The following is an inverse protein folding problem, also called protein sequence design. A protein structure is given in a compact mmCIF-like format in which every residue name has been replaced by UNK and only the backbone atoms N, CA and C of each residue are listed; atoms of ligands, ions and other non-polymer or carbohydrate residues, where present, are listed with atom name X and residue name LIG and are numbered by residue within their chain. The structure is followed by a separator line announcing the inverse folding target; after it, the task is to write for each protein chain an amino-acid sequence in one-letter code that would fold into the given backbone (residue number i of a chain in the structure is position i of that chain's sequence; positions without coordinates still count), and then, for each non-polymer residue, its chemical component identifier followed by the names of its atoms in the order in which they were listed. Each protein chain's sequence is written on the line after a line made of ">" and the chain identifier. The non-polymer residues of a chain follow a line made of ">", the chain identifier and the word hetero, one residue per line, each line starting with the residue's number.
data_IF_530369789068
#
_entry.id   IF_530369789068
#
_cell.length_a   1.000
_cell.length_b   1.000
_cell.length_c   1.000
_cell.angle_alpha   90.00
_cell.angle_beta   90.00
_cell.angle_gamma   90.00
#
_symmetry.space_group_name_H-M   'P 1'
#
loop_
_entity.id
_entity.type
_entity.pdbx_description
1 polymer ?
#
# COMPACT_ATOMS: atom_id res chain seq x y z
N UNK A 1 0.43 -12.46 -15.04
CA UNK A 1 -0.70 -11.56 -13.96
C UNK A 1 -0.98 -10.48 -14.54
N UNK A 2 -0.37 -9.69 -15.47
CA UNK A 2 -1.53 -8.56 -16.12
C UNK A 2 -2.32 -9.03 -16.95
N UNK A 3 -2.27 -9.89 -17.77
CA UNK A 3 -3.52 -11.07 -18.57
C UNK A 3 -4.28 -11.13 -18.02
N UNK A 4 -4.40 -11.70 -16.72
CA UNK A 4 -5.52 -12.31 -15.38
C UNK A 4 -6.15 -11.15 -14.94
N UNK A 5 -5.76 -10.35 -15.22
CA UNK A 5 -6.02 -9.15 -14.07
C UNK A 5 -7.23 -8.36 -15.32
N UNK A 6 -6.64 -8.19 -16.36
CA UNK A 6 -7.73 -7.45 -17.63
C UNK A 6 -9.09 -8.52 -17.68
N UNK A 7 -8.50 -9.77 -17.98
CA UNK A 7 -9.73 -10.40 -18.29
C UNK A 7 -10.58 -10.38 -17.18
N UNK A 8 -10.39 -10.21 -15.54
CA UNK A 8 -10.98 -10.29 -14.67
C UNK A 8 -11.62 -8.92 -14.68
N UNK A 9 -11.47 -7.74 -14.86
CA UNK A 9 -11.55 -6.38 -15.22
C UNK A 9 -12.92 -6.51 -16.17
N UNK A 10 -12.52 -7.29 -17.40
CA UNK A 10 -13.35 -7.27 -18.55
C UNK A 10 -14.63 -8.46 -17.85
N UNK A 11 -14.74 -9.07 -16.98
CA UNK A 11 -15.56 -9.86 -16.79
C UNK A 11 -16.29 -9.38 -16.06
N UNK A 12 -15.88 -8.62 -15.04
CA UNK A 12 -17.05 -7.88 -14.14
C UNK A 12 -17.24 -6.60 -14.78
N UNK A 13 -16.80 -5.72 -15.65
CA UNK A 13 -17.83 -5.08 -16.51
C UNK A 13 -19.07 -5.51 -17.21
N UNK A 14 -18.48 -6.69 -18.40
CA UNK A 14 -19.52 -7.31 -18.76
C UNK A 14 -20.83 -7.93 -18.02
N UNK A 15 -20.47 -8.22 -16.70
CA UNK A 15 -21.75 -8.95 -15.28
C UNK A 15 -22.43 -7.61 -15.28
N UNK A 16 -21.63 -6.82 -14.39
CA UNK A 16 -22.27 -5.64 -14.20
C UNK A 16 -23.29 -4.90 -15.42
N UNK A 17 -22.90 -4.50 -16.50
CA UNK A 17 -23.46 -4.11 -17.69
C UNK A 17 -25.15 -5.36 -17.50
N UNK A 18 -24.92 -6.33 -16.97
CA UNK A 18 -26.24 -6.99 -17.27
C UNK A 18 -27.05 -7.14 -15.90
N UNK A 19 -26.50 -7.24 -14.80
CA UNK A 19 -26.61 -7.32 -13.64
C UNK A 19 -27.24 -5.83 -13.60
N UNK A 20 -27.02 -4.52 -13.80
CA UNK A 20 -27.53 -2.92 -13.45
C UNK A 20 -28.97 -3.13 -14.14
N UNK A 21 -28.71 -3.56 -15.14
CA UNK A 21 -29.80 -3.21 -16.39
C UNK A 21 -31.33 -4.41 -15.79
N UNK A 22 -30.54 -5.91 -15.34
CA UNK A 22 -31.77 -6.32 -14.13
C UNK A 22 -31.83 -5.91 -13.08
N UNK A 23 -31.56 -5.24 -12.50
CA UNK A 23 -31.75 -5.52 -11.26
C UNK A 23 -32.14 -3.62 -10.50
N UNK A 24 -31.69 -2.79 -11.70
CA UNK A 24 -32.18 -1.68 -11.41
C UNK A 24 -33.19 -1.05 -12.55
N UNK A 25 -34.26 0.19 -12.01
CA UNK A 25 -34.91 0.48 -12.86
C UNK A 25 -34.46 1.45 -13.82
N UNK A 26 -35.04 1.76 -14.82
CA UNK A 26 -34.47 2.37 -15.80
C UNK A 26 -33.84 3.96 -15.31
N UNK A 27 -34.68 4.56 -14.57
CA UNK A 27 -34.15 5.64 -13.67
C UNK A 27 -34.47 5.36 -12.14
N UNK A 28 -33.75 5.85 -11.44
CA UNK A 28 -33.33 5.55 -9.96
C UNK A 28 -33.73 6.75 -9.57
N UNK A 29 -35.05 6.96 -8.99
CA UNK A 29 -35.68 8.39 -8.30
C UNK A 29 -35.13 8.86 -7.10
N UNK A 30 -34.93 10.50 -6.72
CA UNK A 30 -34.45 10.85 -5.42
C UNK A 30 -33.48 10.29 -5.32
N UNK A 31 -32.64 9.83 -5.99
CA UNK A 31 -30.99 10.47 -4.95
C UNK A 31 -30.42 11.12 -4.99
N UNK A 32 -29.90 10.91 -3.27
CA UNK A 32 -29.59 12.06 -2.53
C UNK A 32 -28.12 12.80 -3.05
N UNK A 33 -27.87 13.73 -3.21
CA UNK A 33 -26.64 14.69 -3.82
C UNK A 33 -26.50 15.69 -1.71
N UNK A 34 -25.52 15.54 -1.22
CA UNK A 34 -25.25 16.25 -0.67
C UNK A 34 -24.87 17.70 -0.71
N UNK A 35 -26.06 18.89 -0.13
CA UNK A 35 -25.69 20.02 -0.70
C UNK A 35 -26.51 20.53 -1.29
N UNK A 36 -26.85 19.59 -2.41
CA UNK A 36 -27.92 19.98 -3.79
C UNK A 36 -29.70 19.63 -3.67
N UNK A 37 -29.51 18.40 -2.91
CA UNK A 37 -31.07 17.96 -2.32
C UNK A 37 -30.83 16.24 -3.38
N UNK A 38 -31.83 16.18 -4.22
CA UNK A 38 -32.23 14.95 -5.21
C UNK A 38 -31.83 15.06 -6.11
N UNK A 39 -31.98 14.29 -7.00
CA UNK A 39 -31.74 13.82 -8.16
C UNK A 39 -31.89 12.59 -8.86
N UNK A 40 -32.96 12.48 -9.88
CA UNK A 40 -33.10 11.49 -10.77
C UNK A 40 -31.81 11.17 -11.57
N UNK A 41 -31.54 10.24 -11.48
CA UNK A 41 -30.39 9.64 -12.02
C UNK A 41 -30.72 8.16 -13.02
N UNK A 42 -30.47 7.91 -14.29
CA UNK A 42 -30.41 7.37 -15.44
C UNK A 42 -29.92 5.61 -14.36
N UNK A 43 -30.24 4.37 -14.58
CA UNK A 43 -29.07 3.24 -14.23
C UNK A 43 -28.26 3.25 -14.44
N UNK A 44 -28.08 3.35 -15.87
CA UNK A 44 -26.64 3.50 -16.42
C UNK A 44 -25.56 4.26 -15.95
N UNK A 45 -25.86 5.41 -15.08
CA UNK A 45 -25.06 6.23 -14.17
C UNK A 45 -23.77 5.33 -13.35
N UNK A 46 -24.89 4.44 -12.77
CA UNK A 46 -24.12 2.99 -11.78
C UNK A 46 -23.31 2.57 -12.51
N UNK A 47 -23.40 2.02 -13.70
CA UNK A 47 -22.62 1.71 -14.66
C UNK A 47 -20.95 2.15 -15.08
N UNK A 48 -21.45 3.39 -15.35
CA UNK A 48 -20.50 4.46 -15.33
C UNK A 48 -19.18 4.72 -14.50
N UNK A 49 -19.88 4.42 -12.91
CA UNK A 49 -19.68 4.62 -11.35
C UNK A 49 -18.69 3.16 -11.21
N UNK A 50 -19.14 2.02 -11.75
CA UNK A 50 -18.40 0.89 -12.07
C UNK A 50 -17.38 0.44 -12.52
N UNK A 51 -17.47 1.21 -14.07
CA UNK A 51 -15.96 1.47 -15.13
C UNK A 51 -14.98 2.60 -14.06
N UNK A 52 -15.64 3.34 -13.32
CA UNK A 52 -14.71 4.38 -13.42
C UNK A 52 -13.87 3.92 -11.75
N UNK A 53 -14.49 2.89 -10.67
CA UNK A 53 -14.04 2.07 -9.90
C UNK A 53 -12.58 1.28 -10.30
N UNK A 54 -13.14 0.48 -11.32
CA UNK A 54 -12.61 -0.39 -12.37
C UNK A 54 -11.21 -0.17 -13.14
N UNK A 55 -11.33 1.37 -13.56
CA UNK A 55 -10.41 1.98 -14.42
C UNK A 55 -9.06 2.44 -13.12
N UNK A 56 -9.80 3.09 -12.15
CA UNK A 56 -8.69 3.47 -11.23
C UNK A 56 -8.12 2.59 -10.41
N UNK A 57 -8.36 1.28 -10.18
CA UNK A 57 -8.01 0.11 -9.42
C UNK A 57 -6.44 0.07 -10.77
N UNK A 58 -6.98 -0.37 -12.27
CA UNK A 58 -5.74 -0.88 -12.58
C UNK A 58 -4.96 0.43 -12.68
N UNK A 59 -5.23 1.82 -13.07
CA UNK A 59 -4.43 2.71 -13.26
C UNK A 59 -3.63 3.25 -12.15
N UNK A 60 -4.27 2.84 -11.06
CA UNK A 60 -3.21 2.97 -9.57
C UNK A 60 -2.57 1.74 -9.71
N UNK A 61 -2.60 0.59 -10.13
CA UNK A 61 -1.67 -0.78 -10.25
C UNK A 61 -0.70 -0.15 -11.00
N UNK A 62 -0.87 0.21 -12.37
CA UNK A 62 0.11 0.61 -13.25
C UNK A 62 1.16 1.98 -13.07
N UNK A 63 0.53 2.95 -12.29
CA UNK A 63 1.50 4.03 -11.68
C UNK A 63 2.24 3.41 -10.57
N UNK A 64 1.82 2.21 -9.43
CA UNK A 64 2.64 1.68 -8.49
C UNK A 64 3.89 0.79 -9.84
N UNK A 65 3.24 0.17 -10.19
CA UNK A 65 4.29 -0.91 -11.40
C UNK A 65 5.78 0.10 -11.85
N UNK A 66 4.72 1.56 -12.57
CA UNK A 66 6.31 2.24 -12.91
C UNK A 66 7.06 3.01 -12.08
N UNK A 67 6.79 3.22 -10.65
CA UNK A 67 7.42 3.78 -9.74
C UNK A 67 8.55 2.51 -8.98
N UNK A 68 8.14 1.04 -8.87
CA UNK A 68 8.73 0.45 -8.41
C UNK A 68 8.92 -0.77 -8.90
N UNK A 69 8.96 -1.17 -10.65
CA UNK A 69 9.15 -1.99 -11.32
C UNK A 69 10.94 -2.08 -11.55
N UNK A 70 11.69 -2.84 -11.46
CA UNK A 70 13.10 -2.92 -11.87
C UNK A 70 13.26 -2.71 -13.65
N UNK A 71 14.34 -1.67 -13.68
CA UNK A 71 14.79 -1.26 -14.69
C UNK A 71 14.15 -0.21 -15.12
N UNK A 72 13.29 0.49 -14.35
CA UNK A 72 12.22 1.95 -14.46
C UNK A 72 12.72 3.19 -13.81
N UNK A 73 12.51 4.26 -14.67
CA UNK A 73 13.65 5.42 -14.29
C UNK A 73 13.45 5.77 -12.73
N UNK A 74 12.40 5.82 -11.79
CA UNK A 74 11.97 6.04 -10.64
C UNK A 74 13.70 5.18 -9.52
N UNK A 75 13.20 3.69 -9.95
CA UNK A 75 14.17 2.62 -9.37
C UNK A 75 15.57 2.75 -10.06
N UNK A 76 15.93 3.01 -11.29
CA UNK A 76 17.43 3.22 -11.86
C UNK A 76 17.81 4.68 -11.21
N UNK A 77 16.90 5.77 -10.53
CA UNK A 77 17.75 7.10 -10.25
C UNK A 77 17.92 6.70 -8.76
N UNK A 78 17.73 5.59 -7.98
CA UNK A 78 18.24 4.79 -6.77
C UNK A 78 18.79 4.08 -7.36
N UNK A 79 19.01 3.50 -7.84
CA UNK A 79 20.41 2.74 -8.30
C UNK A 79 21.94 3.91 -8.37
N UNK A 80 21.50 4.48 -9.02
CA UNK A 80 22.76 5.62 -9.32
C UNK A 80 23.14 6.10 -8.28
N UNK A 81 21.80 7.01 -7.49
CA UNK A 81 21.88 7.18 -6.23
C UNK A 81 23.07 6.99 -5.18
N UNK A 82 23.18 5.52 -5.58
CA UNK A 82 23.59 4.74 -4.44
C UNK A 82 25.09 4.51 -4.39
N UNK A 83 25.44 5.12 -5.58
CA UNK A 83 26.32 5.22 -6.11
C UNK A 83 27.60 5.88 -4.97
N UNK A 84 26.68 7.20 -4.83
CA UNK A 84 27.72 7.56 -3.30
C UNK A 84 27.16 7.95 -2.87
N UNK A 85 26.34 6.82 -1.88
CA UNK A 85 26.20 6.20 -0.56
C UNK A 85 24.80 6.09 -0.11
N UNK A 86 25.15 5.73 1.18
CA UNK A 86 23.54 5.34 1.96
C UNK A 86 22.60 6.32 1.97
N UNK A 87 23.29 7.80 2.17
CA UNK A 87 22.63 9.10 2.79
C UNK A 87 21.97 9.45 1.24
N UNK A 88 22.52 9.48 0.27
CA UNK A 88 21.81 10.13 -1.02
C UNK A 88 20.71 8.70 -1.88
N UNK A 89 21.06 7.52 -1.65
CA UNK A 89 20.28 6.11 -1.10
C UNK A 89 19.07 6.92 -0.94
N UNK A 90 18.76 6.79 0.47
CA UNK A 90 17.82 7.24 1.49
C UNK A 90 16.86 8.56 0.94
N UNK A 91 17.81 9.51 0.46
CA UNK A 91 17.59 11.07 -0.13
C UNK A 91 16.83 10.25 -1.18
N UNK A 92 16.88 9.59 -2.01
CA UNK A 92 16.03 9.03 -3.57
C UNK A 92 15.07 8.51 -3.53
N UNK A 93 15.12 7.41 -2.27
CA UNK A 93 13.87 6.71 -2.11
C UNK A 93 13.04 7.18 -1.45
N UNK A 94 13.66 8.15 -0.83
CA UNK A 94 11.78 8.95 0.00
C UNK A 94 11.53 10.13 -0.86
N UNK A 95 12.20 10.53 -1.79
CA UNK A 95 11.64 11.54 -2.78
C UNK A 95 10.81 10.54 -4.12
N UNK A 96 11.26 9.34 -4.34
CA UNK A 96 10.74 8.82 -5.13
C UNK A 96 9.09 7.91 -4.88
N UNK A 97 9.37 8.08 -3.64
CA UNK A 97 8.22 7.50 -2.73
C UNK A 97 6.77 8.77 -2.47
N UNK A 98 7.67 9.99 -2.45
CA UNK A 98 6.61 11.45 -2.38
C UNK A 98 6.17 11.44 -3.42
N UNK A 99 6.76 11.35 -4.85
CA UNK A 99 6.41 11.79 -6.00
C UNK A 99 5.21 10.73 -6.34
N UNK A 100 6.04 9.40 -6.25
CA UNK A 100 4.51 8.82 -6.69
C UNK A 100 2.96 8.81 -5.57
N UNK A 101 3.27 9.56 -5.20
CA UNK A 101 1.59 10.19 -4.57
C UNK A 101 0.69 11.00 -5.17
N UNK A 102 1.41 11.83 -6.11
CA UNK A 102 0.75 12.72 -6.71
C UNK A 102 0.03 12.56 -7.55
N UNK A 103 0.52 11.36 -8.50
CA UNK A 103 -0.37 10.47 -10.06
C UNK A 103 -1.74 9.95 -8.59
N UNK A 104 -1.19 8.92 -8.06
CA UNK A 104 -2.47 8.69 -7.13
C UNK A 104 -3.26 8.96 -6.64
N UNK A 105 -3.36 10.41 -5.96
CA UNK A 105 -4.29 10.79 -5.53
C UNK A 105 -4.83 12.02 -6.57
N UNK A 106 -4.25 11.89 -7.45
CA UNK A 106 -5.34 13.01 -8.65
C UNK A 106 -5.84 11.78 -8.97
N UNK A 107 -5.61 10.53 -9.15
CA UNK A 107 -6.34 9.20 -9.84
C UNK A 107 -7.90 9.34 -8.72
N UNK A 108 -7.25 9.40 -7.75
CA UNK A 108 -8.51 9.42 -6.33
C UNK A 108 -9.37 9.92 -6.28
N UNK A 109 -9.01 11.13 -6.63
CA UNK A 109 -9.64 13.08 -6.49
C UNK A 109 -10.30 12.52 -7.33
N UNK A 110 -10.02 12.19 -8.95
CA UNK A 110 -10.80 12.34 -9.97
C UNK A 110 -11.98 11.38 -9.87
N UNK A 111 -11.93 10.25 -9.03
CA UNK A 111 -12.76 8.42 -8.70
C UNK A 111 -13.83 9.31 -8.28
N UNK A 112 -13.32 9.88 -6.92
CA UNK A 112 -14.33 10.10 -6.18
C UNK A 112 -15.74 11.29 -6.92
N UNK A 113 -14.85 12.54 -7.52
CA UNK A 113 -15.70 13.01 -8.19
C UNK A 113 -16.82 13.11 -9.13
N UNK A 114 -15.56 12.16 -10.09
CA UNK A 114 -16.62 11.40 -11.38
C UNK A 114 -17.41 10.20 -10.77
N UNK A 115 -17.68 9.70 -9.74
CA UNK A 115 -18.51 8.69 -9.14
C UNK A 115 -19.52 9.27 -8.48
N UNK A 116 -18.95 10.32 -8.18
CA UNK A 116 -20.34 11.10 -7.14
C UNK A 116 -21.36 11.84 -8.06
N UNK A 117 -20.39 12.64 -9.22
CA UNK A 117 -21.56 13.03 -10.02
C UNK A 117 -22.35 12.23 -10.95
N UNK A 118 -21.95 10.58 -11.02
CA UNK A 118 -22.99 9.84 -11.54
C UNK A 118 -23.87 9.15 -10.83
N UNK A 119 -23.77 9.08 -9.37
CA UNK A 119 -24.51 8.56 -8.76
C UNK A 119 -24.81 8.98 -7.27
N UNK A 120 -24.17 10.35 -6.67
CA UNK A 120 -24.09 10.83 -5.31
C UNK A 120 -22.56 9.96 -4.69
N UNK A 121 -22.98 9.52 -3.32
CA UNK A 121 -22.28 8.53 -2.25
C UNK A 121 -22.72 7.09 -2.84
N UNK A 122 -23.70 6.78 -3.33
CA UNK A 122 -24.05 5.53 -3.74
C UNK A 122 -23.01 5.78 -5.38
N UNK A 123 -22.95 6.29 -6.09
CA UNK A 123 -22.28 5.83 -7.19
C UNK A 123 -20.70 5.79 -6.44
N UNK A 124 -20.03 6.44 -5.74
CA UNK A 124 -19.01 5.81 -5.05
C UNK A 124 -18.71 4.74 -4.38
N UNK A 125 -19.60 4.24 -3.57
CA UNK A 125 -19.93 2.84 -2.98
C UNK A 125 -19.59 2.16 -3.83
N UNK A 126 -20.44 2.36 -4.87
CA UNK A 126 -20.34 0.95 -6.18
C UNK A 126 -18.79 1.16 -7.11
N UNK A 127 -18.56 2.09 -7.25
CA UNK A 127 -17.19 2.20 -7.65
C UNK A 127 -15.77 1.56 -6.70
N UNK A 128 -16.17 1.83 -5.32
CA UNK A 128 -15.43 1.44 -4.53
C UNK A 128 -15.84 -0.47 -4.69
N UNK A 129 -17.12 -1.00 -4.59
CA UNK A 129 -17.22 -2.33 -4.59
C UNK A 129 -16.82 -3.15 -6.32
N UNK A 130 -17.28 -2.39 -6.83
CA UNK A 130 -16.50 -2.72 -8.34
C UNK A 130 -14.87 -3.02 -8.42
N UNK A 131 -14.33 -2.18 -7.66
CA UNK A 131 -12.81 -2.37 -7.94
C UNK A 131 -12.54 -3.04 -6.76
N UNK A 132 -13.81 -3.81 -6.04
CA UNK A 132 -13.51 -4.90 -4.84
C UNK A 132 -13.40 -6.42 -5.67
N UNK A 133 -14.50 -6.30 -6.63
CA UNK A 133 -14.67 -7.45 -7.27
C UNK A 133 -13.54 -8.23 -8.23
N UNK A 134 -12.11 -7.59 -8.51
CA UNK A 134 -11.19 -8.05 -8.63
C UNK A 134 -10.19 -7.96 -7.66
N UNK A 135 -10.58 -8.38 -6.21
CA UNK A 135 -9.49 -8.39 -5.07
C UNK A 135 -8.70 -10.07 -4.98
N UNK A 136 -9.48 -11.43 -5.87
CA UNK A 136 -9.22 -12.10 -5.58
C UNK A 136 -7.69 -12.53 -6.55
N UNK A 137 -7.86 -12.13 -8.00
CA UNK A 137 -6.50 -11.19 -8.64
C UNK A 137 -5.65 -10.69 -7.85
N UNK A 138 -5.92 -9.77 -7.47
CA UNK A 138 -4.96 -8.82 -7.07
C UNK A 138 -4.62 -9.79 -5.54
N UNK A 139 -5.14 -10.34 -4.64
CA UNK A 139 -4.54 -11.17 -3.75
C UNK A 139 -3.53 -12.14 -4.20
N UNK A 140 -3.71 -12.84 -5.37
CA UNK A 140 -2.82 -14.06 -5.88
C UNK A 140 -1.78 -13.16 -6.28
N UNK A 141 -1.93 -11.84 -6.60
CA UNK A 141 -0.66 -10.87 -7.64
C UNK A 141 0.27 -10.48 -6.03
N UNK A 142 -0.50 -10.23 -5.19
CA UNK A 142 -0.09 -9.54 -4.07
C UNK A 142 0.97 -11.24 -3.47
N UNK A 143 0.23 -12.41 -3.20
CA UNK A 143 0.85 -13.63 -2.94
C UNK A 143 2.09 -14.02 -3.50
N UNK A 144 1.98 -13.61 -4.91
CA UNK A 144 3.25 -13.95 -5.49
C UNK A 144 4.29 -13.74 -4.86
N UNK A 145 4.63 -12.42 -4.47
CA UNK A 145 5.74 -12.01 -3.89
C UNK A 145 6.30 -12.55 -2.80
N UNK A 146 6.02 -12.81 -1.50
CA UNK A 146 6.52 -13.66 -0.35
C UNK A 146 7.00 -14.98 -1.27
N UNK A 147 6.27 -15.51 -2.22
CA UNK A 147 6.49 -17.05 -2.57
C UNK A 147 7.51 -17.16 -3.27
N UNK A 148 7.41 -15.91 -4.16
CA UNK A 148 9.02 -15.56 -5.04
C UNK A 148 10.20 -15.35 -4.09
N UNK A 149 10.29 -14.46 -2.96
CA UNK A 149 11.23 -14.24 -1.72
C UNK A 149 11.70 -15.34 -1.29
N UNK A 150 11.20 -16.25 -0.92
CA UNK A 150 10.85 -17.44 0.23
C UNK A 150 11.35 -18.51 -0.73
N UNK A 151 11.23 -18.67 -1.92
CA UNK A 151 11.68 -19.70 -3.01
C UNK A 151 13.29 -19.05 -3.45
N UNK A 152 13.66 -18.01 -3.42
CA UNK A 152 14.85 -17.43 -3.32
C UNK A 152 15.75 -18.30 -2.13
N UNK A 153 14.89 -17.70 -1.11
CA UNK A 153 15.52 -18.53 0.10
C UNK A 153 16.05 -19.67 0.47
N UNK A 154 14.99 -20.45 0.42
CA UNK A 154 15.40 -21.68 -0.38
C UNK A 154 16.52 -22.59 -1.42
N UNK A 155 16.45 -21.99 -1.74
CA UNK A 155 17.60 -21.97 -3.24
C UNK A 155 18.69 -21.29 -2.73
N UNK A 156 19.04 -20.74 -1.79
CA UNK A 156 20.21 -20.20 -1.24
C UNK A 156 20.53 -20.78 -0.61
N UNK A 157 19.42 -21.26 0.72
CA UNK A 157 19.61 -21.89 2.12
C UNK A 157 20.43 -23.87 1.65
N UNK A 158 19.66 -24.30 -0.13
CA UNK A 158 19.99 -25.55 -0.22
C UNK A 158 21.25 -25.32 -1.11
N UNK A 159 21.76 -24.72 -1.18
CA UNK A 159 23.25 -24.78 -2.50
C UNK A 159 23.02 -24.79 -3.59
N UNK A 160 21.92 -24.65 -4.70
CA UNK A 160 21.35 -25.33 -5.34
C UNK A 160 22.47 -24.31 -6.43
N UNK A 161 22.37 -25.18 -7.91
CA UNK A 161 22.63 -24.42 -9.15
C UNK A 161 22.77 -22.68 -9.28
N UNK A 162 24.00 -21.80 -9.38
CA UNK A 162 23.71 -20.70 -9.77
C UNK A 162 22.37 -20.29 -10.43
N UNK A 163 22.20 -20.83 -11.61
CA UNK A 163 21.01 -20.83 -12.17
C UNK A 163 19.45 -20.82 -12.06
N UNK A 164 19.75 -21.89 -10.68
CA UNK A 164 18.26 -21.70 -10.00
C UNK A 164 18.12 -20.08 -9.29
N UNK A 165 19.33 -20.03 -8.51
CA UNK A 165 19.40 -18.63 -8.18
C UNK A 165 18.88 -17.33 -9.02
N UNK A 166 19.62 -17.43 -9.92
CA UNK A 166 19.41 -16.40 -10.96
C UNK A 166 17.58 -16.09 -11.25
N UNK A 167 17.12 -17.49 -11.55
CA UNK A 167 15.61 -17.44 -11.67
C UNK A 167 14.50 -17.38 -10.65
N UNK A 168 15.15 -17.29 -9.40
CA UNK A 168 14.15 -16.94 -8.63
C UNK A 168 14.62 -15.59 -8.01
N UNK A 169 16.36 -14.85 -8.19
CA UNK A 169 16.34 -13.70 -8.08
C UNK A 169 15.12 -12.78 -8.98
N UNK A 170 14.91 -13.12 -10.23
CA UNK A 170 14.37 -12.48 -11.24
C UNK A 170 12.84 -12.71 -10.83
N UNK A 171 12.02 -13.96 -10.51
CA UNK A 171 11.12 -13.84 -9.54
C UNK A 171 10.62 -12.92 -8.65
N UNK A 172 11.58 -13.16 -7.88
CA UNK A 172 11.44 -12.00 -6.35
C UNK A 172 11.36 -10.75 -6.80
N UNK A 173 12.49 -10.03 -7.75
CA UNK A 173 12.41 -9.05 -8.23
C UNK A 173 10.58 -8.05 -8.78
N UNK A 174 10.26 -9.49 -9.93
CA UNK A 174 8.79 -9.45 -10.10
C UNK A 174 7.61 -9.22 -8.80
N UNK A 175 8.32 -9.88 -7.74
CA UNK A 175 7.25 -10.28 -6.69
C UNK A 175 7.02 -8.99 -5.40
N UNK A 176 8.37 -8.44 -5.84
CA UNK A 176 8.29 -6.99 -4.76
C UNK A 176 7.69 -6.21 -5.74
N UNK A 177 7.46 -5.95 -6.80
CA UNK A 177 6.97 -4.90 -7.54
C UNK A 177 5.44 -5.59 -7.71
N UNK A 178 4.99 -7.01 -7.80
CA UNK A 178 3.23 -7.31 -7.71
C UNK A 178 2.85 -7.22 -6.45
N UNK A 179 3.84 -7.35 -5.14
CA UNK A 179 3.21 -7.02 -3.88
C UNK A 179 3.14 -5.37 -3.61
N UNK A 180 4.10 -4.77 -4.04
CA UNK A 180 3.53 -3.07 -4.28
C UNK A 180 2.60 -2.77 -5.13
N UNK A 181 2.08 -3.25 -6.27
CA UNK A 181 1.06 -3.48 -6.57
C UNK A 181 -0.02 -3.70 -5.95
N UNK A 182 -0.07 -4.52 -5.25
CA UNK A 182 -1.66 -5.33 -4.66
C UNK A 182 -1.61 -4.39 -3.31
N UNK A 183 -0.99 -4.21 -2.62
CA UNK A 183 -0.78 -2.83 -1.77
C UNK A 183 -1.80 -1.73 -2.34
N UNK A 184 -1.23 -1.23 -3.22
CA UNK A 184 -1.75 0.42 -4.01
C UNK A 184 -2.95 -0.02 -4.05
N UNK A 185 -3.38 -1.32 -4.92
CA UNK A 185 -4.84 -1.32 -5.09
C UNK A 185 -5.59 -1.54 -3.58
N UNK A 186 -5.12 -2.30 -2.28
CA UNK A 186 -6.00 -2.34 -1.43
C UNK A 186 -6.12 -1.03 -0.85
N UNK A 187 -4.78 0.41 -0.75
CA UNK A 187 -4.81 1.31 -0.13
C UNK A 187 -6.39 2.19 -0.67
N UNK A 188 -6.41 2.13 -2.04
CA UNK A 188 -7.00 3.06 -3.00
C UNK A 188 -8.40 2.10 -2.63
N UNK A 189 -8.54 1.02 -2.45
CA UNK A 189 -10.01 0.09 -2.62
C UNK A 189 -10.59 0.89 -0.98
N UNK A 190 -9.41 0.35 0.12
CA UNK A 190 -9.69 1.09 1.24
C UNK A 190 -10.34 2.72 1.73
N UNK A 191 -9.89 3.36 1.03
CA UNK A 191 -9.99 5.11 0.70
C UNK A 191 -11.33 5.32 0.45
N UNK A 192 -11.96 4.98 -0.77
CA UNK A 192 -12.97 4.41 -1.39
C UNK A 192 -14.17 3.67 -0.93
N UNK A 193 -14.05 3.06 -0.23
CA UNK A 193 -14.48 1.88 1.02
C UNK A 193 -15.04 3.22 2.44
N UNK A 194 -13.62 3.48 2.82
CA UNK A 194 -14.58 4.56 3.83
C UNK A 194 -14.99 5.45 3.52
N UNK A 195 -14.73 6.54 2.35
CA UNK A 195 -15.58 7.32 1.66
C UNK A 195 -17.34 6.81 1.63
N UNK A 196 -17.38 5.60 1.30
CA UNK A 196 -18.89 5.08 1.77
C UNK A 196 -19.57 4.74 2.66
N UNK A 197 -18.77 4.46 3.90
CA UNK A 197 -18.90 4.46 5.05
C UNK A 197 -19.54 5.66 5.84
N UNK A 198 -18.67 6.73 5.32
CA UNK A 198 -18.33 8.29 5.97
C UNK A 198 -19.53 8.69 5.30
N UNK A 199 -20.27 8.35 4.34
CA UNK A 199 -21.87 8.77 4.01
C UNK A 199 -22.98 8.09 4.44
N UNK A 200 -22.74 7.16 4.90
CA UNK A 200 -23.75 6.26 6.07
C UNK A 200 -23.60 6.54 7.29
N UNK A 201 -22.36 7.08 7.70
CA UNK A 201 -22.22 7.97 8.97
C UNK A 201 -22.89 9.05 9.16
N UNK A 202 -22.54 10.55 7.87
CA UNK A 202 -23.23 11.43 8.09
C UNK A 202 -24.97 11.38 7.94
N UNK A 203 -25.20 10.34 7.18
CA UNK A 203 -26.69 10.09 7.16
C UNK A 203 -27.38 8.96 8.34
N UNK A 204 -26.38 8.40 9.27
CA UNK A 204 -27.09 8.06 10.62
C UNK A 204 -26.46 8.72 11.77
N UNK A 205 -26.03 9.84 12.12
CA UNK A 205 -26.11 11.21 12.71
C UNK A 205 -26.42 12.08 12.17
N UNK A 206 -26.82 12.00 10.90
CA UNK A 206 -27.94 13.15 10.75
C UNK A 206 -27.71 14.52 10.63
N UNK A 207 -25.81 14.53 10.62
CA UNK A 207 -25.53 16.09 10.12
C UNK A 207 -25.43 16.28 9.03
N UNK A 208 -25.59 17.51 8.87
CA UNK A 208 -25.99 18.05 7.37
C UNK A 208 -24.85 18.35 6.35
N UNK A 209 -24.01 18.54 6.99
CA UNK A 209 -22.40 18.72 6.62
C UNK A 209 -21.11 18.88 7.67
N UNK A 210 -19.93 19.18 7.37
CA UNK A 210 -19.09 19.29 8.00
C UNK A 210 -18.14 20.90 8.03
N UNK A 211 -18.40 21.24 8.99
CA UNK A 211 -18.08 23.16 8.76
C UNK A 211 -17.00 23.41 8.94
N UNK A 212 -15.54 23.39 8.80
CA UNK A 212 -14.35 23.15 9.06
C UNK A 212 -13.84 25.06 9.69
N UNK A 213 -15.06 25.50 9.61
CA UNK A 213 -14.77 26.88 10.27
C UNK A 213 -14.77 27.14 11.46
N UNK A 214 -15.24 25.90 12.20
CA UNK A 214 -15.62 25.81 13.75
C UNK A 214 -14.22 25.06 14.27
N UNK A 215 -13.65 25.58 15.26
CA UNK A 215 -12.65 25.62 15.63
C UNK A 215 -12.03 24.43 16.20
N UNK A 216 -13.20 23.42 16.83
CA UNK A 216 -13.71 22.01 17.40
C UNK A 216 -13.37 20.85 16.58
N UNK A 217 -13.94 21.40 15.41
CA UNK A 217 -14.08 20.59 13.87
C UNK A 217 -12.49 20.70 13.63
N UNK A 218 -12.60 22.02 13.42
CA UNK A 218 -10.55 22.07 12.46
C UNK A 218 -9.83 21.79 13.54
N UNK A 219 -9.90 21.71 14.65
CA UNK A 219 -8.89 20.43 14.85
C UNK A 219 -8.96 19.31 15.58
N UNK A 220 -10.14 18.68 15.21
CA UNK A 220 -10.33 16.97 15.11
C UNK A 220 -9.52 17.09 13.49
N UNK A 221 -9.84 17.60 12.68
CA UNK A 221 -9.19 17.36 11.14
C UNK A 221 -7.69 17.21 11.31
N UNK A 222 -7.38 18.19 12.12
CA UNK A 222 -5.41 18.63 12.45
C UNK A 222 -5.16 17.07 12.97
N UNK A 223 -6.16 16.45 14.04
CA UNK A 223 -5.69 15.50 15.06
C UNK A 223 -5.97 14.29 14.50
N UNK A 224 -7.03 14.31 13.69
CA UNK A 224 -7.09 13.17 11.99
C UNK A 224 -5.74 12.81 11.25
N UNK A 225 -5.28 13.77 11.04
CA UNK A 225 -4.11 14.08 10.14
C UNK A 225 -2.74 13.90 10.19
N UNK A 226 -2.39 14.15 11.52
CA UNK A 226 -1.70 13.67 12.50
C UNK A 226 -1.69 12.16 13.11
N UNK A 227 -2.42 11.17 12.98
CA UNK A 227 -2.83 9.92 12.96
C UNK A 227 -1.79 8.73 12.34
N UNK A 228 -2.12 8.93 10.99
CA UNK A 228 -1.44 8.06 9.92
C UNK A 228 0.37 8.21 10.16
N UNK A 229 0.38 9.76 10.53
CA UNK A 229 1.92 10.09 10.68
C UNK A 229 2.30 9.35 12.31
N UNK A 230 2.12 9.49 13.35
CA UNK A 230 2.46 8.76 14.55
C UNK A 230 2.00 7.60 14.30
N UNK A 231 1.40 7.02 13.66
CA UNK A 231 1.07 5.35 13.57
C UNK A 231 2.25 4.94 12.56
N UNK A 232 2.89 5.84 11.54
CA UNK A 232 4.17 5.33 10.93
C UNK A 232 5.46 5.42 11.59
N UNK A 233 5.22 6.52 12.27
CA UNK A 233 6.62 6.58 13.36
C UNK A 233 6.83 5.43 14.14
N UNK A 234 5.60 4.95 14.82
CA UNK A 234 5.67 3.87 15.92
C UNK A 234 5.71 2.63 15.32
N UNK A 235 5.60 2.48 13.66
CA UNK A 235 5.81 0.99 13.20
C UNK A 235 7.32 1.03 12.87
N UNK A 236 7.64 2.14 12.66
CA UNK A 236 8.99 2.16 12.05
C UNK A 236 10.21 2.01 13.48
N UNK A 237 9.73 2.36 14.33
CA UNK A 237 10.67 2.19 15.68
C UNK A 237 10.52 0.71 16.23
N UNK A 238 9.28 0.35 15.97
CA UNK A 238 9.06 -1.16 15.99
C UNK A 238 10.04 -1.68 15.33
N UNK A 239 9.61 -2.00 14.10
CA UNK A 239 10.72 -2.72 13.13
C UNK A 239 12.34 -2.20 13.65
N UNK A 240 12.36 -1.33 13.86
CA UNK A 240 14.61 -1.13 14.32
C UNK A 240 14.14 -1.99 15.67
N UNK A 241 13.19 -1.87 16.50
CA UNK A 241 13.90 -2.63 17.83
C UNK A 241 13.44 -4.27 17.48
N UNK A 242 12.48 -4.66 17.30
CA UNK A 242 12.58 -6.20 16.76
C UNK A 242 14.41 -6.64 15.86
N UNK A 243 13.77 -5.99 14.64
CA UNK A 243 15.69 -6.29 13.95
C UNK A 243 16.59 -6.06 14.87
N UNK A 244 16.55 -5.15 15.91
CA UNK A 244 17.88 -5.26 16.88
C UNK A 244 17.97 -6.44 18.01
N UNK A 245 16.98 -7.28 17.99
CA UNK A 245 16.52 -8.38 19.17
C UNK A 245 17.45 -9.15 18.21
N UNK A 246 16.90 -9.46 17.12
CA UNK A 246 17.21 -10.75 16.02
C UNK A 246 18.73 -10.45 15.56
N UNK A 247 19.13 -9.14 15.73
CA UNK A 247 21.15 -9.16 15.65
C UNK A 247 21.63 -9.23 16.75
N UNK A 248 21.08 -9.38 17.96
CA UNK A 248 21.81 -9.53 19.55
C UNK A 248 21.47 -11.03 19.33
N UNK A 249 20.22 -12.41 18.41
CA UNK A 249 20.33 -13.26 18.49
C UNK A 249 21.03 -13.87 17.71
N UNK A 250 21.39 -13.42 16.64
CA UNK A 250 22.13 -14.32 15.86
C UNK A 250 23.91 -14.13 16.21
N UNK A 251 24.12 -12.62 16.72
CA UNK A 251 25.26 -12.68 17.54
C UNK A 251 25.87 -13.68 18.76
N UNK A 252 24.30 -14.08 19.58
CA UNK A 252 24.77 -15.19 20.33
C UNK A 252 24.88 -16.06 19.71
N UNK A 253 24.09 -16.64 18.73
CA UNK A 253 24.53 -18.06 18.16
C UNK A 253 25.73 -17.66 17.52
N UNK A 254 26.35 -16.93 16.83
CA UNK A 254 27.67 -17.13 16.26
C UNK A 254 28.61 -17.32 17.62
N UNK A 255 28.36 -17.11 18.39
CA UNK A 255 29.32 -16.90 19.89
C UNK A 255 29.15 -18.22 21.04
N UNK A 256 28.21 -18.71 20.87
CA UNK A 256 27.61 -19.98 21.72
C UNK A 256 27.36 -21.08 21.13
N UNK A 257 27.12 -21.34 19.38
CA UNK A 257 26.79 -22.44 18.61
C UNK A 257 28.07 -22.64 18.08
N UNK A 258 29.00 -23.64 18.59
CA UNK A 258 30.29 -24.03 17.29
C UNK A 258 29.88 -24.46 16.41
N UNK A 259 31.03 -24.23 15.56
CA UNK A 259 30.84 -24.48 14.13
C UNK A 259 29.42 -24.13 12.88
N UNK A 260 28.94 -23.07 13.57
CA UNK A 260 27.68 -22.28 13.25
C UNK A 260 28.22 -22.04 11.74
N UNK A 261 29.34 -20.91 12.00
CA UNK A 261 30.38 -20.28 11.06
C UNK A 261 30.85 -21.25 9.59
N UNK A 262 31.47 -22.19 10.48
CA UNK A 262 31.87 -23.37 9.58
C UNK A 262 30.47 -24.21 8.90
N UNK A 263 29.51 -23.85 8.73
CA UNK A 263 28.65 -24.91 8.43
C UNK A 263 28.29 -26.37 8.59
N UNK A 264 28.98 -26.33 10.05
CA UNK A 264 28.52 -27.58 10.33
C UNK A 264 27.98 -27.58 12.03
N UNK A 265 27.03 -26.80 12.09
CA UNK A 265 25.71 -26.71 13.35
C UNK A 265 25.06 -26.02 13.01
N UNK A 266 23.79 -26.29 12.78
CA UNK A 266 22.52 -25.57 12.20
C UNK A 266 22.37 -24.12 13.10
N UNK A 267 21.71 -23.14 12.90
CA UNK A 267 21.41 -21.99 13.35
C UNK A 267 20.06 -22.68 14.46
N UNK A 268 19.64 -22.09 15.46
CA UNK A 268 18.30 -21.99 15.81
C UNK A 268 17.62 -21.42 15.43
N UNK A 269 16.69 -21.61 14.07
CA UNK A 269 15.49 -21.12 13.61
C UNK A 269 14.38 -20.55 14.50
N UNK A 270 13.96 -21.51 15.19
CA UNK A 270 13.07 -21.88 16.35
C UNK A 270 12.67 -20.43 16.99
N UNK A 271 14.10 -20.10 17.82
CA UNK A 271 14.45 -18.44 18.60
C UNK A 271 14.33 -17.75 18.16
N UNK A 272 15.02 -18.02 16.50
CA UNK A 272 14.86 -16.30 15.82
C UNK A 272 13.14 -16.23 15.15
N UNK A 273 12.55 -17.10 14.89
CA UNK A 273 11.33 -16.98 14.63
C UNK A 273 9.95 -16.55 16.19
N UNK A 274 10.50 -16.83 16.98
CA UNK A 274 9.49 -16.92 18.52
C UNK A 274 10.15 -15.33 18.38
N UNK A 275 11.40 -14.88 18.73
CA UNK A 275 11.82 -13.74 18.91
C UNK A 275 11.10 -12.28 17.91
N UNK A 276 10.71 -12.67 16.47
CA UNK A 276 10.51 -12.38 15.87
C UNK A 276 8.38 -11.76 15.80
N UNK A 277 7.68 -13.42 15.99
CA UNK A 277 6.61 -13.36 16.58
C UNK A 277 6.22 -12.58 17.83
N UNK A 278 7.33 -12.60 18.66
CA UNK A 278 6.72 -11.87 20.19
C UNK A 278 6.67 -10.37 19.85
N UNK A 279 7.56 -9.71 19.18
CA UNK A 279 8.46 -8.66 18.81
C UNK A 279 7.27 -7.92 17.80
N UNK A 280 6.55 -8.45 17.33
CA UNK A 280 5.50 -8.36 16.07
C UNK A 280 4.34 -8.34 16.67
N UNK A 281 3.85 -8.97 17.72
CA UNK A 281 2.58 -8.87 18.55
C UNK A 281 2.74 -8.04 19.24
N UNK A 282 3.78 -7.86 20.17
CA UNK A 282 3.93 -6.61 21.30
C UNK A 282 3.86 -5.40 20.67
N UNK A 283 4.61 -5.29 19.64
CA UNK A 283 4.90 -3.72 19.11
C UNK A 283 3.75 -3.61 18.76
N UNK A 284 2.30 -3.84 18.03
CA UNK A 284 1.77 -3.52 17.37
C UNK A 284 0.38 -3.62 18.47
N UNK A 285 0.75 -3.48 19.63
CA UNK A 285 -0.82 -3.04 20.64
C UNK A 285 -0.72 -1.69 20.69
N UNK A 286 0.10 -0.64 20.42
CA UNK A 286 0.11 0.76 21.29
C UNK A 286 -0.33 1.70 19.94
N UNK A 287 -0.27 1.44 18.51
CA UNK A 287 -0.43 1.74 17.01
C UNK A 287 -1.91 1.12 17.37
N UNK A 288 -2.30 -0.15 17.02
CA UNK A 288 -3.48 -0.44 17.38
C UNK A 288 -4.54 0.09 18.19
N UNK A 289 -4.24 0.63 19.79
CA UNK A 289 -4.96 1.20 20.70
C UNK A 289 -5.20 2.81 20.42
N UNK A 290 -3.95 3.56 19.65
CA UNK A 290 -4.27 4.87 19.23
C UNK A 290 -5.46 4.66 17.78
N UNK A 291 -5.54 3.92 17.27
CA UNK A 291 -6.29 3.99 15.63
C UNK A 291 -7.93 3.40 16.43
N UNK A 292 -7.92 2.74 17.89
CA UNK A 292 -9.44 2.51 18.42
C UNK A 292 -9.93 3.35 19.15
N UNK A 293 -8.88 3.81 19.82
CA UNK A 293 -9.43 5.03 21.12
C UNK A 293 -9.53 6.14 20.87
N UNK A 294 -8.42 6.63 19.63
CA UNK A 294 -8.83 8.25 19.68
C UNK A 294 -10.20 8.09 18.39
N UNK A 295 -10.77 7.66 17.86
CA UNK A 295 -12.21 8.05 17.33
C UNK A 295 -13.05 8.13 18.37
N UNK A 296 -12.95 7.33 19.51
CA UNK A 296 -13.86 7.21 20.41
C UNK A 296 -13.94 8.21 21.07
N UNK A 297 -12.57 8.67 21.41
CA UNK A 297 -12.55 9.98 22.50
C UNK A 297 -13.43 11.09 21.77
N UNK A 298 -12.72 11.49 20.38
CA UNK A 298 -13.23 12.67 19.56
C UNK A 298 -14.24 12.61 19.73
N UNK A 299 -15.77 11.34 19.17
CA UNK A 299 -17.18 11.55 19.23
C UNK A 299 -17.70 11.84 20.35
N UNK A 300 -17.15 11.19 21.29
CA UNK A 300 -17.31 11.59 22.87
C UNK A 300 -17.23 12.65 23.69
N UNK A 301 -16.15 13.65 23.19
CA UNK A 301 -16.07 14.62 23.67
C UNK A 301 -15.77 15.71 22.90
N UNK A 302 -15.97 15.79 21.98
CA UNK A 302 -16.24 16.64 20.66
C UNK A 302 -17.34 16.93 18.94
N UNK A 303 -18.12 15.51 19.91
CA UNK A 303 -19.41 15.49 18.86
C UNK A 303 -18.87 14.60 17.79
N UNK A 304 -20.38 14.61 17.13
CA UNK A 304 -20.01 14.16 15.51
C UNK A 304 -19.74 14.54 14.54
N UNK A 305 -19.97 15.96 14.76
CA UNK A 305 -19.45 16.91 13.41
C UNK A 305 -17.94 16.83 13.19
N UNK A 306 -17.26 16.96 14.69
CA UNK A 306 -15.89 16.65 14.70
C UNK A 306 -15.35 15.57 14.58
N UNK A 307 -16.05 14.53 14.55
CA UNK A 307 -15.31 12.73 14.69
C UNK A 307 -15.82 13.06 12.75
N UNK A 308 -16.54 13.41 12.71
CA UNK A 308 -16.35 13.39 10.84
C UNK A 308 -15.29 14.20 10.01
N UNK A 309 -14.90 15.35 10.69
CA UNK A 309 -13.78 16.05 10.12
C UNK A 309 -12.40 15.05 10.54
N UNK A 310 -12.34 14.58 11.46
CA UNK A 310 -11.24 13.83 12.44
C UNK A 310 -11.10 12.33 11.06
N UNK A 311 -11.96 11.55 11.22
CA UNK A 311 -12.40 10.67 10.03
C UNK A 311 -11.45 10.90 8.72
N UNK A 312 -11.93 12.14 7.80
CA UNK A 312 -11.80 12.99 6.84
C UNK A 312 -9.78 13.31 6.58
N UNK A 313 -9.33 13.95 8.04
CA UNK A 313 -8.33 13.87 8.48
C UNK A 313 -7.54 12.81 8.14
N UNK A 314 -7.80 11.75 8.82
CA UNK A 314 -7.26 10.30 8.69
C UNK A 314 -7.12 9.58 7.23
N UNK A 315 -8.45 9.87 6.20
CA UNK A 315 -8.80 8.97 5.28
C UNK A 315 -7.20 9.95 4.09
N UNK A 316 -6.96 11.15 4.45
CA UNK A 316 -6.46 12.09 3.43
C UNK A 316 -4.74 11.65 3.85
N UNK A 317 -4.52 12.12 4.96
CA UNK A 317 -3.33 11.43 5.46
C UNK A 317 -2.84 10.29 5.17
N UNK A 318 -3.36 9.82 5.63
CA UNK A 318 -3.67 7.50 5.09
C UNK A 318 -2.88 7.23 4.40
N UNK A 319 -3.90 7.72 2.78
CA UNK A 319 -3.53 7.76 1.56
C UNK A 319 -2.35 8.00 1.31
N UNK A 320 -1.78 9.33 1.36
CA UNK A 320 -0.67 9.60 0.92
C UNK A 320 0.75 9.08 1.76
N UNK A 321 0.32 9.14 3.27
CA UNK A 321 1.61 7.94 3.85
C UNK A 321 1.51 6.23 3.51
N UNK A 322 0.44 5.85 2.92
CA UNK A 322 0.25 4.50 2.64
C UNK A 322 0.74 4.74 1.17
N UNK A 323 0.77 4.81 0.11
CA UNK A 323 1.26 5.02 -1.20
C UNK A 323 2.90 5.56 -1.05
N UNK A 324 2.98 6.61 -0.12
CA UNK A 324 4.36 7.12 -0.11
C UNK A 324 5.10 5.89 0.55
N UNK A 325 4.84 5.29 1.79
CA UNK A 325 5.69 3.91 2.04
C UNK A 325 5.84 2.83 1.17
N UNK A 326 4.27 2.83 0.82
CA UNK A 326 4.30 1.08 -0.30
C UNK A 326 5.36 1.64 -1.49
N UNK A 327 5.30 2.89 -2.20
CA UNK A 327 6.17 2.69 -3.43
C UNK A 327 7.62 2.96 -3.19
N UNK A 328 8.04 3.68 -1.95
CA UNK A 328 9.25 3.56 -1.89
C UNK A 328 9.97 2.46 -1.48
N UNK A 329 9.19 1.57 -0.62
CA UNK A 329 10.08 0.41 -0.22
C UNK A 329 10.13 -0.59 -1.53
N UNK A 330 8.99 -0.89 -2.21
CA UNK A 330 9.04 -1.53 -3.68
C UNK A 330 10.77 -1.05 -4.59
N UNK A 331 10.71 -0.16 -4.72
CA UNK A 331 11.44 0.90 -4.99
C UNK A 331 12.49 0.57 -4.59
N UNK A 332 13.04 0.78 -3.57
CA UNK A 332 14.50 0.16 -2.84
C UNK A 332 14.47 -0.65 -2.63
N UNK A 333 13.88 -2.14 -2.63
CA UNK A 333 14.02 -3.14 -2.51
C UNK A 333 14.71 -3.59 -4.46
N UNK A 334 13.97 -2.99 -5.24
CA UNK A 334 14.62 -3.62 -6.70
C UNK A 334 15.45 -2.27 -6.90
N UNK A 335 15.27 -1.43 -6.62
CA UNK A 335 16.91 -1.00 -6.67
C UNK A 335 18.42 -1.68 -5.91
N UNK A 336 17.75 -2.87 -4.80
CA UNK A 336 18.85 -4.02 -4.02
C UNK A 336 19.19 -4.51 -5.18
N UNK A 337 17.93 -5.36 -5.82
CA UNK A 337 17.59 -6.36 -6.80
C UNK A 337 18.92 -5.84 -7.95
N UNK A 338 18.97 -4.80 -8.21
CA UNK A 338 19.38 -4.02 -9.48
C UNK A 338 21.14 -4.75 -9.68
N UNK A 339 21.81 -4.47 -8.45
CA UNK A 339 22.91 -4.86 -8.02
C UNK A 339 23.52 -6.24 -7.97
N UNK A 340 22.23 -6.93 -7.27
CA UNK A 340 22.50 -8.47 -7.42
C UNK A 340 22.42 -9.08 -9.02
N UNK A 341 21.51 -8.72 -9.79
CA UNK A 341 21.59 -8.65 -11.47
C UNK A 341 22.90 -8.19 -11.89
N UNK A 342 23.65 -7.52 -11.21
CA UNK A 342 25.09 -6.71 -11.75
C UNK A 342 24.20 -5.37 -12.95
N UNK A 343 24.49 -4.33 -12.55
CA UNK A 343 24.27 -2.71 -13.10
C UNK A 343 25.05 -1.89 -13.66
N UNK A 344 25.16 -1.21 -14.57
CA UNK A 344 26.13 -0.45 -15.01
C UNK A 344 25.65 1.19 -14.33
N UNK A 345 26.77 1.23 -14.29
CA UNK A 345 27.08 2.83 -13.53
C UNK A 345 27.80 3.91 -13.87
N UNK A 346 27.88 4.93 -14.58
CA UNK A 346 29.12 5.58 -14.70
C UNK A 346 30.39 4.75 -15.40
N UNK A 347 29.86 4.30 -15.97
CA UNK A 347 31.03 2.75 -17.25
C UNK A 347 31.51 1.57 -16.31
N UNK A 348 31.14 1.49 -15.02
CA UNK A 348 31.41 0.48 -14.29
C UNK A 348 30.24 -0.35 -13.95
N UNK A 349 30.19 -1.65 -13.90
CA UNK A 349 29.79 -2.55 -13.47
C UNK A 349 29.49 -2.84 -11.84
N UNK A 350 28.65 -2.26 -11.02
CA UNK A 350 28.26 -2.48 -9.89
C UNK A 350 27.81 -3.73 -9.57
N UNK A 351 28.26 -4.38 -8.37
CA UNK A 351 27.51 -6.31 -8.21
C UNK A 351 27.58 -6.40 -6.80
N UNK A 352 26.58 -7.31 -6.37
CA UNK A 352 26.51 -7.81 -4.89
C UNK A 352 27.55 -7.72 -4.20
N UNK A 353 27.74 -6.85 -3.41
CA UNK A 353 28.95 -6.51 -2.36
C UNK A 353 29.86 -5.36 -2.60
N UNK A 354 28.97 -4.80 -3.75
CA UNK A 354 29.90 -3.21 -3.74
C UNK A 354 29.62 -2.12 -2.82
N UNK A 355 30.17 -1.11 -2.81
CA UNK A 355 29.58 -0.46 -1.78
C UNK A 355 28.64 0.42 -2.14
N UNK A 356 28.51 0.57 -3.50
CA UNK A 356 26.40 1.35 -4.43
C UNK A 356 25.88 -0.10 -3.76
N UNK A 357 26.10 -1.63 -3.57
CA UNK A 357 25.08 -2.30 -3.28
C UNK A 357 24.97 -2.37 -1.84
N UNK A 358 25.92 -2.25 -0.74
CA UNK A 358 26.14 -1.64 0.40
C UNK A 358 24.87 -0.57 0.69
N UNK A 359 25.28 0.73 -0.02
CA UNK A 359 23.90 1.90 0.17
C UNK A 359 22.73 1.39 -0.03
N UNK A 360 22.59 0.71 -1.06
CA UNK A 360 21.06 0.05 -1.77
C UNK A 360 20.52 -0.12 -0.49
N UNK A 361 21.33 -2.09 0.57
CA UNK A 361 20.64 -2.32 1.23
C UNK A 361 20.51 -1.49 2.68
N UNK A 362 21.42 -0.50 2.56
CA UNK A 362 20.62 0.76 3.73
C UNK A 362 19.04 1.14 3.69
N UNK A 363 19.18 1.36 2.45
CA UNK A 363 17.69 2.52 2.24
C UNK A 363 16.89 1.23 2.25
N UNK A 364 16.38 -0.04 1.59
CA UNK A 364 15.89 -1.47 1.62
C UNK A 364 15.54 -1.76 3.10
#
# INVERSE_FOLDING_TARGET
>A
LNTGNIISILITLFSCWFLIDYLLPDTITGMKFFGEGTRDIPSRNIFYSTVVGLAVGYLISAFTEYYTALGKKPVLNIVQNSSTGAATNIIAGLATGMKSTFSSVILFALAIWGAYELGGFYGVAISASAMMATTAMQLAIDAFGPISDNAGGVAEMSELPKEVRERTDILDSVGNTTAATGKGFAIASAALTALALFAAYVTFTGIDGINIFKADVLAALFIGGMIPVIFSALAMESVGKAAMKMVQEVRRQFKEIPGILEGKAKPDYEKCVEISTNAALKEMLLPGIITIVTPVLIGFTMGAEALGSYMAGVAVSGVLWAIFQNNAGGAWDNAKKSFEAGVEINGKIEKKGSDAHKAAVTGD
#
